data_IF_310782553227
#
_entry.id   IF_310782553227
#
_cell.length_a   1.000
_cell.length_b   1.000
_cell.length_c   1.000
_cell.angle_alpha   90.00
_cell.angle_beta   90.00
_cell.angle_gamma   90.00
#
_symmetry.space_group_name_H-M   'P 1'
#
loop_
_entity.id
_entity.type
_entity.pdbx_description
1 polymer ?
#
# COMPACT_ATOMS: atom_id res chain seq x y z
N UNK A 1 5.45 30.81 -78.47
CA UNK A 1 5.17 29.80 -77.78
C UNK A 1 5.56 29.23 -76.57
N UNK A 2 6.38 30.06 -75.66
CA UNK A 2 7.04 29.62 -74.27
C UNK A 2 6.15 29.11 -73.34
N UNK A 3 6.23 27.69 -72.94
CA UNK A 3 5.68 27.26 -71.82
C UNK A 3 6.15 26.88 -70.70
N UNK A 4 7.40 27.67 -69.82
CA UNK A 4 7.98 27.31 -68.85
C UNK A 4 7.69 28.40 -67.39
N UNK A 5 6.72 28.13 -66.78
CA UNK A 5 6.27 29.00 -65.64
C UNK A 5 5.57 28.19 -64.59
N UNK A 6 5.58 26.62 -64.21
CA UNK A 6 5.09 26.34 -63.49
C UNK A 6 5.56 25.35 -62.72
N UNK A 7 7.00 24.63 -62.75
CA UNK A 7 7.29 23.87 -62.25
C UNK A 7 7.89 24.14 -60.42
N UNK A 8 8.36 25.27 -60.43
CA UNK A 8 8.95 25.47 -58.77
C UNK A 8 8.10 26.08 -57.76
N UNK A 9 6.59 25.58 -58.19
CA UNK A 9 5.51 26.36 -57.51
C UNK A 9 5.27 24.51 -56.75
N UNK A 10 5.29 23.50 -57.54
CA UNK A 10 4.55 22.46 -56.89
C UNK A 10 5.76 21.51 -56.15
N UNK A 11 7.16 21.90 -56.13
CA UNK A 11 8.16 21.01 -55.29
C UNK A 11 8.11 21.53 -53.61
N UNK A 12 7.44 23.01 -53.30
CA UNK A 12 7.44 22.92 -51.74
C UNK A 12 5.74 22.64 -51.63
N UNK A 13 4.65 22.83 -52.39
CA UNK A 13 3.59 21.87 -51.74
C UNK A 13 3.77 20.45 -51.56
N UNK A 14 4.84 19.78 -52.33
CA UNK A 14 4.58 18.32 -51.69
C UNK A 14 5.47 18.05 -50.83
N UNK A 15 6.01 18.89 -50.35
CA UNK A 15 7.24 18.40 -49.19
C UNK A 15 6.67 19.28 -47.88
N UNK A 16 5.23 20.03 -48.32
CA UNK A 16 4.61 20.08 -46.53
C UNK A 16 3.39 19.40 -46.63
N UNK A 17 3.08 18.23 -47.53
CA UNK A 17 2.20 17.65 -47.41
C UNK A 17 2.93 16.31 -46.82
N UNK A 18 4.01 15.92 -46.79
CA UNK A 18 4.64 14.92 -46.10
C UNK A 18 4.64 15.45 -44.69
N UNK A 19 4.83 16.28 -44.13
CA UNK A 19 5.19 16.50 -43.04
C UNK A 19 3.65 16.70 -41.92
N UNK A 20 2.34 16.67 -42.76
CA UNK A 20 1.00 16.95 -42.38
C UNK A 20 0.76 15.15 -41.81
N UNK A 21 0.90 13.85 -42.37
CA UNK A 21 0.77 12.65 -42.53
C UNK A 21 1.75 11.75 -41.40
N UNK A 22 2.41 12.66 -40.29
CA UNK A 22 2.84 11.89 -38.99
C UNK A 22 1.33 12.19 -37.97
N UNK A 23 0.04 11.53 -38.46
CA UNK A 23 -0.95 11.45 -37.58
C UNK A 23 -0.40 11.33 -36.66
N UNK A 24 -0.39 11.53 -35.39
CA UNK A 24 -0.73 10.97 -34.10
C UNK A 24 -1.20 9.39 -33.91
N UNK A 25 -0.40 8.51 -33.98
CA UNK A 25 -0.88 7.06 -33.75
C UNK A 25 -0.72 7.18 -32.45
N UNK A 26 -1.64 7.27 -31.50
CA UNK A 26 -2.44 6.78 -30.40
C UNK A 26 -2.19 5.15 -30.45
N UNK A 27 -1.23 5.00 -29.69
CA UNK A 27 -0.62 3.25 -29.70
C UNK A 27 -1.98 3.01 -28.57
N UNK A 28 -2.86 2.55 -29.15
CA UNK A 28 -4.05 1.76 -28.09
C UNK A 28 -3.24 0.51 -27.49
N UNK A 29 -2.70 0.89 -26.25
CA UNK A 29 -2.20 0.23 -24.56
C UNK A 29 -2.72 -0.70 -24.39
N UNK A 30 -2.72 -1.89 -24.30
CA UNK A 30 -3.66 -2.64 -23.46
C UNK A 30 -4.37 -2.41 -22.33
N UNK A 31 -3.96 -1.20 -21.52
CA UNK A 31 -3.97 -0.51 -20.72
C UNK A 31 -5.56 0.23 -20.71
N UNK A 32 -5.65 0.86 -21.64
CA UNK A 32 -6.95 1.24 -22.73
C UNK A 32 -7.72 0.74 -22.86
N UNK A 33 -7.76 -0.44 -23.25
CA UNK A 33 -8.75 -1.77 -23.57
C UNK A 33 -9.50 -1.81 -21.96
N UNK A 34 -8.45 -2.09 -20.92
CA UNK A 34 -8.87 -2.19 -20.06
C UNK A 34 -9.59 -1.02 -18.90
N UNK A 35 -9.37 0.28 -19.29
CA UNK A 35 -10.07 1.20 -18.69
C UNK A 35 -11.37 1.42 -19.22
N UNK A 36 -11.73 0.48 -20.41
CA UNK A 36 -12.87 0.85 -21.15
C UNK A 36 -13.96 -0.53 -20.52
N UNK A 37 -13.09 -1.17 -19.03
CA UNK A 37 -14.07 -2.02 -18.65
C UNK A 37 -14.68 -1.62 -16.80
N UNK A 38 -15.58 -2.44 -17.27
CA UNK A 38 -15.81 -2.09 -15.77
C UNK A 38 -15.36 -2.57 -14.06
N UNK A 39 -13.92 -2.04 -14.30
CA UNK A 39 -13.27 -2.00 -13.26
C UNK A 39 -13.42 -0.94 -12.45
N UNK A 40 -13.28 -0.74 -10.80
CA UNK A 40 -13.54 0.21 -10.09
C UNK A 40 -11.89 1.29 -10.07
N UNK A 41 -11.84 2.10 -10.45
CA UNK A 41 -10.74 3.17 -10.65
C UNK A 41 -10.97 4.64 -9.92
N UNK A 42 -10.29 5.23 -9.90
CA UNK A 42 -9.81 6.63 -8.76
C UNK A 42 -11.10 7.46 -9.47
N UNK A 43 -11.49 7.74 -10.68
CA UNK A 43 -12.58 8.67 -10.69
C UNK A 43 -14.10 7.49 -11.07
N UNK A 44 -14.17 6.59 -10.66
CA UNK A 44 -15.12 5.80 -10.83
C UNK A 44 -15.21 4.49 -9.60
N UNK A 45 -14.75 5.01 -8.23
CA UNK A 45 -15.08 4.25 -7.16
C UNK A 45 -16.49 3.67 -7.14
N UNK A 46 -16.52 2.41 -6.67
CA UNK A 46 -17.74 1.94 -6.01
C UNK A 46 -17.95 1.56 -4.73
N UNK A 47 -19.05 1.62 -3.94
CA UNK A 47 -18.91 1.23 -2.73
C UNK A 47 -19.12 -0.04 -2.53
N UNK A 48 -18.55 -0.61 -1.37
CA UNK A 48 -17.83 -1.89 -0.56
C UNK A 48 -19.72 -2.48 -0.18
N UNK A 49 -19.94 -3.72 -0.09
CA UNK A 49 -21.11 -4.32 0.59
C UNK A 49 -20.74 -4.08 2.07
N UNK A 50 -22.24 -4.17 3.07
CA UNK A 50 -22.26 -4.06 4.20
C UNK A 50 -20.79 -4.36 5.22
N UNK A 51 -20.51 -4.39 6.15
CA UNK A 51 -19.20 -4.68 6.44
C UNK A 51 -19.59 -5.77 7.91
N UNK A 52 -18.95 -6.96 6.97
CA UNK A 52 -19.83 -7.60 8.32
C UNK A 52 -18.61 -8.18 9.03
N UNK A 53 -18.56 -8.79 10.57
CA UNK A 53 -17.37 -8.60 11.50
C UNK A 53 -17.28 -10.02 11.25
N UNK A 54 -15.54 -10.28 11.20
CA UNK A 54 -15.00 -11.63 11.37
C UNK A 54 -13.67 -11.85 12.16
N UNK A 55 -13.24 -12.96 12.46
CA UNK A 55 -11.79 -12.89 13.13
C UNK A 55 -10.97 -12.08 12.14
N UNK A 56 -9.60 -11.25 12.57
CA UNK A 56 -9.85 -11.00 14.37
C UNK A 56 -10.14 -9.80 14.81
N UNK A 57 -11.39 -8.97 13.77
CA UNK A 57 -11.69 -8.15 14.59
C UNK A 57 -11.87 -7.35 15.70
N UNK A 58 -11.59 -6.15 16.26
CA UNK A 58 -11.70 -5.20 17.05
C UNK A 58 -13.31 -4.71 17.50
N UNK A 59 -14.29 -5.11 18.24
CA UNK A 59 -15.49 -5.03 18.30
C UNK A 59 -15.70 -4.04 19.50
N UNK A 60 -15.88 -2.44 19.57
CA UNK A 60 -16.44 -1.84 20.78
C UNK A 60 -17.37 -2.39 21.60
N UNK A 61 -18.04 -3.15 22.60
CA UNK A 61 -19.10 -3.48 23.22
C UNK A 61 -19.00 -2.39 24.43
N UNK A 62 -20.04 -1.44 24.60
CA UNK A 62 -20.57 -0.45 25.60
C UNK A 62 -21.92 -0.30 26.09
N UNK A 63 -22.19 -1.32 27.38
CA UNK A 63 -23.35 -1.20 28.18
C UNK A 63 -23.85 0.26 28.94
N UNK A 64 -24.16 1.27 29.23
CA UNK A 64 -24.60 2.19 29.43
C UNK A 64 -24.52 1.84 31.26
N UNK A 65 -25.66 1.02 31.20
CA UNK A 65 -26.22 0.64 32.54
C UNK A 65 -26.04 -0.77 33.30
N UNK A 66 -24.43 -0.87 33.00
CA UNK A 66 -24.28 -2.62 33.28
C UNK A 66 -24.48 -2.96 34.98
N UNK A 67 -24.61 -4.00 35.48
CA UNK A 67 -25.08 -3.83 36.91
C UNK A 67 -23.54 -3.95 37.93
N UNK A 68 -23.64 -2.86 38.96
CA UNK A 68 -22.14 -2.36 39.55
C UNK A 68 -20.99 -3.31 40.08
N UNK A 69 -20.11 -2.85 39.59
CA UNK A 69 -18.82 -3.51 39.91
C UNK A 69 -18.58 -4.43 38.59
N UNK A 70 -19.54 -4.74 37.58
CA UNK A 70 -19.25 -5.35 36.18
C UNK A 70 -19.61 -4.33 34.99
N UNK A 71 -19.21 -3.69 35.09
CA UNK A 71 -19.26 -2.85 33.38
C UNK A 71 -18.81 -3.95 32.26
N UNK A 72 -19.81 -3.98 31.29
CA UNK A 72 -19.59 -4.15 30.00
C UNK A 72 -19.13 -3.05 29.55
N UNK A 73 -17.68 -2.77 29.15
CA UNK A 73 -17.22 -1.46 28.27
C UNK A 73 -16.07 -1.88 27.91
N UNK A 74 -15.79 -1.76 26.81
CA UNK A 74 -14.39 -2.04 25.69
C UNK A 74 -14.00 -2.46 24.82
N UNK A 75 -12.92 -3.05 24.43
CA UNK A 75 -12.89 -3.30 23.12
C UNK A 75 -12.90 -4.50 23.46
N UNK A 76 -13.43 -5.42 22.84
CA UNK A 76 -13.64 -7.25 22.24
C UNK A 76 -12.95 -7.48 21.40
N UNK A 77 -11.55 -8.38 21.46
CA UNK A 77 -11.41 -9.20 19.72
C UNK A 77 -11.97 -10.49 19.73
N UNK A 78 -12.56 -10.34 18.65
CA UNK A 78 -13.43 -11.17 18.14
C UNK A 78 -13.07 -12.50 17.80
N UNK A 79 -12.26 -13.82 18.36
CA UNK A 79 -11.48 -14.82 18.46
C UNK A 79 -11.77 -15.55 17.20
N UNK A 80 -10.42 -16.67 16.89
CA UNK A 80 -10.75 -17.54 15.74
C UNK A 80 -12.46 -18.47 15.52
N UNK A 81 -13.18 -18.73 17.24
CA UNK A 81 -14.12 -19.40 16.75
C UNK A 81 -15.34 -18.63 16.43
N UNK A 82 -15.12 -17.01 16.22
CA UNK A 82 -16.47 -16.33 15.78
C UNK A 82 -16.69 -15.81 17.16
N UNK A 83 -16.33 -15.77 18.41
CA UNK A 83 -17.07 -15.69 18.83
C UNK A 83 -16.14 -14.17 20.02
N UNK A 84 -17.09 -13.22 20.79
CA UNK A 84 -16.59 -12.18 21.49
C UNK A 84 -17.10 -12.42 22.78
N UNK A 85 -16.33 -12.70 23.98
CA UNK A 85 -16.28 -12.33 25.19
C UNK A 85 -16.71 -10.88 25.84
N UNK A 86 -18.21 -11.24 26.80
CA UNK A 86 -18.52 -10.37 27.12
C UNK A 86 -18.09 -10.25 28.74
N UNK A 87 -17.09 -10.82 29.15
CA UNK A 87 -16.15 -10.97 30.85
C UNK A 87 -17.41 -12.00 31.37
N UNK A 88 -18.00 -11.63 32.29
CA UNK A 88 -18.98 -12.43 33.45
C UNK A 88 -20.31 -13.16 32.80
N UNK A 89 -20.24 -12.66 31.23
CA UNK A 89 -21.70 -12.42 31.52
C UNK A 89 -21.50 -13.56 29.84
N UNK A 90 -20.30 -14.02 29.45
CA UNK A 90 -20.03 -15.57 28.20
C UNK A 90 -19.94 -14.89 27.51
N UNK A 91 -20.09 -15.99 26.69
CA UNK A 91 -19.47 -15.55 24.86
C UNK A 91 -20.62 -15.79 24.36
N UNK A 92 -20.45 -14.59 23.33
CA UNK A 92 -21.55 -14.47 21.86
C UNK A 92 -21.03 -14.67 20.80
N UNK A 93 -21.58 -15.49 19.70
CA UNK A 93 -20.96 -15.90 18.38
C UNK A 93 -21.34 -14.95 17.06
N UNK A 94 -20.73 -13.83 16.46
CA UNK A 94 -20.89 -12.38 15.85
C UNK A 94 -20.30 -12.28 14.38
N UNK A 95 -19.37 -13.60 14.41
CA UNK A 95 -18.61 -13.74 13.01
C UNK A 95 -19.81 -14.17 11.63
N UNK A 96 -19.76 -12.91 10.80
CA UNK A 96 -20.53 -13.14 9.67
C UNK A 96 -21.36 -12.01 9.91
N UNK A 97 -22.14 -11.43 11.14
CA UNK A 97 -22.98 -10.34 11.11
C UNK A 97 -22.49 -9.09 11.00
N UNK A 98 -23.84 -8.06 10.63
CA UNK A 98 -23.35 -7.16 10.81
C UNK A 98 -23.50 -6.39 11.39
N UNK A 99 -22.98 -5.20 11.97
CA UNK A 99 -23.13 -4.48 13.23
C UNK A 99 -24.02 -4.22 13.82
N UNK A 100 -25.71 -4.03 13.25
CA UNK A 100 -27.43 -3.87 13.57
C UNK A 100 -27.19 -5.08 14.21
N UNK A 101 -27.10 -6.51 13.68
CA UNK A 101 -27.62 -8.03 14.05
C UNK A 101 -26.49 -8.92 14.99
N UNK A 102 -25.15 -8.11 15.17
CA UNK A 102 -24.39 -8.24 16.60
C UNK A 102 -25.13 -7.07 17.68
N UNK A 103 -25.21 -5.84 17.40
CA UNK A 103 -26.05 -5.61 18.87
C UNK A 103 -26.86 -6.09 18.61
N UNK A 104 -28.20 -6.45 18.33
CA UNK A 104 -29.36 -7.24 18.26
C UNK A 104 -28.89 -8.65 19.32
N UNK A 105 -28.10 -9.38 18.94
CA UNK A 105 -27.52 -10.65 19.31
C UNK A 105 -26.81 -10.64 20.47
N UNK A 106 -26.46 -9.29 20.81
CA UNK A 106 -25.69 -9.09 22.22
C UNK A 106 -26.53 -8.81 23.01
N UNK A 107 -27.83 -7.92 22.95
CA UNK A 107 -28.82 -7.25 23.36
C UNK A 107 -29.94 -8.62 23.39
N UNK A 108 -29.96 -9.49 22.75
CA UNK A 108 -31.06 -10.60 23.26
C UNK A 108 -29.80 -11.84 24.46
N UNK A 109 -29.00 -11.62 24.04
CA UNK A 109 -28.55 -12.48 24.86
C UNK A 109 -28.05 -11.89 26.38
N UNK A 110 -27.55 -10.88 26.36
CA UNK A 110 -27.57 -10.14 27.84
C UNK A 110 -28.91 -9.79 28.61
N UNK A 111 -30.17 -10.40 27.89
CA UNK A 111 -31.69 -10.45 28.42
C UNK A 111 -31.95 -11.37 29.63
N UNK A 112 -31.30 -12.11 29.51
CA UNK A 112 -30.98 -13.35 30.42
C UNK A 112 -30.52 -13.08 31.61
N UNK A 113 -29.59 -12.11 31.52
CA UNK A 113 -29.06 -11.48 32.97
C UNK A 113 -29.21 -9.90 33.56
N UNK A 114 -29.97 -9.06 32.51
CA UNK A 114 -29.87 -7.86 32.88
C UNK A 114 -31.67 -7.42 32.05
N UNK A 115 -32.54 -6.42 32.56
CA UNK A 115 -33.79 -6.06 32.83
C UNK A 115 -34.09 -5.40 31.44
N UNK A 116 -35.02 -5.57 31.04
CA UNK A 116 -35.39 -4.90 29.60
C UNK A 116 -35.30 -3.08 29.54
N UNK A 117 -35.15 -2.30 30.75
CA UNK A 117 -35.23 -1.35 31.13
C UNK A 117 -33.55 -1.34 31.15
N UNK A 118 -32.70 -1.78 31.70
CA UNK A 118 -31.49 -1.45 31.46
C UNK A 118 -30.51 -1.81 30.01
N UNK A 119 -31.60 -2.35 29.22
CA UNK A 119 -31.00 -2.71 27.77
C UNK A 119 -31.39 -1.61 26.57
N UNK A 120 -32.34 -0.67 27.35
CA UNK A 120 -33.25 0.21 26.36
C UNK A 120 -33.91 -0.27 25.66
N UNK A 121 -34.59 -0.92 25.97
CA UNK A 121 -36.13 -1.92 25.13
C UNK A 121 -37.30 -1.41 25.48
N UNK A 122 -37.33 -0.25 26.14
CA UNK A 122 -38.38 0.32 26.95
C UNK A 122 -38.41 1.76 26.73
N UNK A 123 -39.17 2.64 25.85
CA UNK A 123 -39.21 3.64 26.10
C UNK A 123 -39.29 4.91 27.73
N UNK A 124 -38.56 4.99 28.41
CA UNK A 124 -38.65 5.72 29.89
C UNK A 124 -39.03 7.23 29.25
N UNK A 125 -40.37 7.53 30.36
CA UNK A 125 -40.85 8.67 30.62
C UNK A 125 -40.33 9.76 30.95
N UNK A 126 -39.51 10.68 30.54
CA UNK A 126 -38.95 11.52 31.47
C UNK A 126 -39.40 12.21 32.47
N UNK A 127 -40.49 11.95 32.74
CA UNK A 127 -41.45 12.81 34.07
C UNK A 127 -41.82 11.65 34.91
N UNK A 128 -42.43 10.59 34.79
CA UNK A 128 -42.45 9.30 35.53
C UNK A 128 -41.02 8.63 36.04
N UNK A 129 -40.54 8.25 35.24
CA UNK A 129 -39.16 8.24 35.37
C UNK A 129 -39.47 6.11 35.69
N UNK A 130 -40.66 6.09 34.60
CA UNK A 130 -41.17 4.66 34.49
C UNK A 130 -41.46 4.43 33.04
N UNK A 131 -41.63 3.47 32.43
CA UNK A 131 -42.16 2.93 31.04
C UNK A 131 -43.21 3.69 30.33
N UNK A 132 -42.96 4.56 29.48
CA UNK A 132 -43.83 5.37 28.43
C UNK A 132 -44.75 3.68 28.27
N UNK A 133 -46.61 4.61 28.03
CA UNK A 133 -47.02 3.72 27.94
C UNK A 133 -47.92 4.20 26.80
N UNK A 134 -48.28 3.58 25.52
CA UNK A 134 -49.05 3.30 24.78
C UNK A 134 -50.61 4.17 25.15
N UNK A 135 -50.91 3.96 24.34
CA UNK A 135 -52.34 4.79 24.09
C UNK A 135 -53.69 3.41 24.73
N UNK A 136 -52.68 2.18 25.38
CA UNK A 136 -52.93 1.44 25.99
C UNK A 136 -53.05 0.72 26.84
N UNK A 137 -51.95 1.68 27.47
CA UNK A 137 -51.73 1.57 28.74
C UNK A 137 -50.22 0.03 28.83
N UNK A 138 -49.96 -0.21 27.76
CA UNK A 138 -48.90 -0.93 27.19
C UNK A 138 -47.57 -0.54 27.07
N UNK A 139 -46.76 -0.64 27.62
CA UNK A 139 -44.89 -0.55 27.26
C UNK A 139 -44.96 -0.42 25.94
N UNK A 140 -44.25 0.70 25.43
CA UNK A 140 -43.80 0.61 24.34
C UNK A 140 -42.16 -0.26 24.01
N UNK A 141 -42.70 -0.77 23.21
CA UNK A 141 -41.31 -2.35 23.46
C UNK A 141 -40.62 -1.49 21.90
N UNK A 142 -39.19 -1.10 22.12
CA UNK A 142 -38.11 -1.13 21.22
C UNK A 142 -37.46 -2.12 20.74
N UNK A 143 -37.03 -2.14 19.18
CA UNK A 143 -36.20 -3.31 18.59
C UNK A 143 -34.72 -3.56 19.39
N UNK A 144 -33.96 -4.74 19.74
CA UNK A 144 -33.12 -4.41 20.15
C UNK A 144 -31.87 -4.23 19.40
N UNK A 145 -32.06 -3.88 18.27
CA UNK A 145 -31.28 -3.30 17.12
C UNK A 145 -31.20 -1.67 17.19
N UNK A 146 -32.46 -1.24 17.81
CA UNK A 146 -32.49 0.02 17.76
C UNK A 146 -32.19 0.37 19.45
N UNK A 147 -31.81 -0.20 20.32
CA UNK A 147 -31.52 0.14 21.58
C UNK A 147 -30.56 1.05 21.76
N UNK A 148 -30.94 2.13 22.54
CA UNK A 148 -30.21 3.65 23.09
C UNK A 148 -28.78 2.82 24.13
N UNK A 149 -29.24 2.07 24.95
CA UNK A 149 -28.37 1.71 25.69
C UNK A 149 -26.85 0.83 25.63
N UNK A 150 -26.76 0.02 24.45
CA UNK A 150 -26.04 -0.56 24.08
C UNK A 150 -25.41 0.00 22.67
N UNK A 151 -24.03 0.31 22.71
CA UNK A 151 -23.17 0.62 21.80
C UNK A 151 -22.56 -0.70 21.54
N UNK A 152 -22.05 -0.86 19.71
CA UNK A 152 -21.45 -1.85 19.17
C UNK A 152 -21.05 -0.74 17.93
N UNK A 153 -19.57 -0.70 18.08
CA UNK A 153 -18.67 -0.18 16.80
C UNK A 153 -17.72 -1.54 16.63
N UNK A 154 -17.24 -1.10 15.02
CA UNK A 154 -15.86 -2.21 14.88
C UNK A 154 -14.92 -0.38 15.23
N UNK A 155 -13.92 -1.33 16.18
CA UNK A 155 -12.71 -0.16 16.59
C UNK A 155 -11.29 -0.21 15.45
N UNK A 156 -11.33 -1.63 14.86
CA UNK A 156 -10.52 -2.40 14.43
C UNK A 156 -10.86 -2.97 12.88
N UNK A 157 -10.78 -3.02 12.15
CA UNK A 157 -11.13 -3.58 11.08
C UNK A 157 -9.73 -4.30 10.00
N UNK A 158 -9.92 -5.99 10.98
CA UNK A 158 -8.47 -6.50 10.71
C UNK A 158 -8.41 -7.70 10.38
N UNK A 159 -9.85 -7.57 9.58
CA UNK A 159 -10.20 -9.18 8.64
C UNK A 159 -10.05 -9.04 7.35
N UNK A 160 -10.56 -7.87 6.66
CA UNK A 160 -10.73 -7.21 5.67
C UNK A 160 -9.13 -6.38 5.07
N UNK A 161 -8.24 -7.38 4.47
CA UNK A 161 -6.94 -7.03 3.94
C UNK A 161 -6.58 -7.04 2.41
N UNK A 162 -6.31 -5.82 2.01
CA UNK A 162 -5.06 -6.26 0.56
C UNK A 162 -3.48 -6.25 0.95
N UNK A 163 -2.68 -6.61 -0.31
CA UNK A 163 -1.34 -7.54 -0.10
C UNK A 163 -0.45 -6.60 -0.89
N UNK A 164 0.23 -5.95 -0.27
CA UNK A 164 1.40 -4.90 -1.13
C UNK A 164 3.12 -6.03 -1.10
N UNK A 165 3.15 -6.36 -2.15
CA UNK A 165 4.26 -7.41 -2.25
C UNK A 165 5.49 -6.72 -3.55
N UNK A 166 6.84 -7.19 -3.44
CA UNK A 166 7.87 -7.28 -4.13
C UNK A 166 8.99 -5.67 -4.16
N UNK A 167 8.95 -4.88 -5.09
CA UNK A 167 10.49 -3.83 -4.82
C UNK A 167 9.27 -3.03 -4.60
N UNK A 168 9.10 -2.62 -3.25
CA UNK A 168 8.77 -2.27 -2.60
C UNK A 168 9.48 -1.59 -0.91
N UNK A 169 9.14 -0.60 -0.05
CA UNK A 169 9.82 0.07 0.40
C UNK A 169 9.68 -1.15 1.80
N UNK A 170 8.30 -0.95 2.16
CA UNK A 170 8.08 -1.93 3.10
C UNK A 170 6.67 -3.23 2.75
N UNK A 171 6.88 -4.36 2.18
CA UNK A 171 5.66 -4.99 1.58
C UNK A 171 5.23 -5.64 2.84
N UNK A 172 3.87 -5.98 2.55
CA UNK A 172 2.84 -6.07 3.48
C UNK A 172 2.06 -6.33 3.37
N UNK A 173 0.69 -6.49 4.50
CA UNK A 173 -0.78 -6.78 4.60
C UNK A 173 -1.50 -5.64 5.53
N UNK A 174 -1.92 -4.75 4.27
CA UNK A 174 -2.94 -3.29 4.82
C UNK A 174 -4.18 -3.89 5.01
N UNK A 175 -4.85 -3.46 5.96
CA UNK A 175 -6.53 -2.63 5.92
C UNK A 175 -7.19 -2.49 4.96
N UNK A 176 -8.53 -2.54 4.57
CA UNK A 176 -9.45 -2.54 3.02
C UNK A 176 -9.88 -1.44 4.29
N UNK A 177 -10.42 0.13 3.75
CA UNK A 177 -11.27 0.59 4.32
C UNK A 177 -12.41 1.46 3.40
N UNK A 178 -12.41 1.29 2.25
CA UNK A 178 -13.40 1.58 1.15
C UNK A 178 -12.71 2.54 -0.13
N UNK A 179 -11.63 3.25 0.22
CA UNK A 179 -11.34 4.35 -0.76
C UNK A 179 -10.10 4.36 -1.30
N UNK A 180 -9.06 2.96 -1.32
CA UNK A 180 -7.71 3.32 -1.13
C UNK A 180 -7.86 3.06 -2.93
N UNK A 181 -6.45 3.30 -3.37
CA UNK A 181 -6.13 3.16 -4.99
C UNK A 181 -4.93 2.60 -4.52
N UNK A 182 -4.28 1.95 -5.86
CA UNK A 182 -2.99 1.23 -5.87
C UNK A 182 -2.12 2.19 -5.59
N UNK A 183 -2.26 3.58 -5.81
CA UNK A 183 -1.42 4.34 -5.73
C UNK A 183 -1.36 4.78 -3.85
N UNK A 184 -2.23 4.56 -3.36
CA UNK A 184 -1.91 5.03 -1.88
C UNK A 184 -1.37 3.83 -1.10
N UNK A 185 -1.46 2.79 -1.80
CA UNK A 185 -1.12 1.38 -1.12
C UNK A 185 0.24 1.74 -1.29
N UNK A 186 1.12 1.76 -2.44
CA UNK A 186 2.59 1.96 -2.39
C UNK A 186 2.74 3.05 -1.68
N UNK A 187 2.28 3.75 -1.82
CA UNK A 187 2.95 4.89 -0.73
C UNK A 187 2.92 4.22 0.83
N UNK A 188 1.28 3.84 1.63
CA UNK A 188 1.22 3.28 2.41
C UNK A 188 2.95 1.95 2.51
N UNK A 189 3.13 1.49 1.55
CA UNK A 189 4.26 0.35 1.27
C UNK A 189 5.32 1.57 1.33
N UNK A 190 5.69 2.81 1.82
CA UNK A 190 7.12 3.38 1.35
C UNK A 190 7.46 3.57 -0.11
N UNK A 191 6.59 3.20 -0.58
CA UNK A 191 7.16 4.03 -2.39
C UNK A 191 7.79 2.91 -2.68
N UNK A 192 8.16 3.17 -4.15
CA UNK A 192 8.99 2.46 -5.01
C UNK A 192 10.71 2.33 -4.53
N UNK A 193 11.54 0.99 -4.67
CA UNK A 193 12.74 1.17 -4.16
C UNK A 193 13.08 1.22 -5.86
N UNK A 194 15.07 1.44 -5.66
CA UNK A 194 15.53 1.94 -6.89
C UNK A 194 15.91 0.57 -7.99
N UNK A 195 15.31 -0.24 -7.71
CA UNK A 195 15.24 -1.47 -8.36
C UNK A 195 13.96 -1.63 -8.75
N UNK A 196 12.95 -1.31 -8.52
CA UNK A 196 11.71 -1.14 -8.72
C UNK A 196 11.08 -0.83 -10.39
N UNK A 197 10.48 -1.54 -11.03
CA UNK A 197 9.81 -1.22 -12.69
C UNK A 197 8.76 -0.67 -12.04
N UNK A 198 8.90 1.09 -12.21
CA UNK A 198 7.73 1.67 -12.27
C UNK A 198 6.38 1.23 -13.19
N UNK A 199 7.00 0.61 -14.66
CA UNK A 199 5.79 0.69 -15.53
C UNK A 199 5.78 -0.99 -15.73
N UNK A 200 5.97 -1.93 -14.34
CA UNK A 200 5.66 -3.47 -14.30
C UNK A 200 5.01 -3.99 -12.84
N UNK A 201 4.19 -2.95 -12.69
CA UNK A 201 3.23 -3.53 -11.44
C UNK A 201 2.25 -4.28 -12.09
N UNK A 202 1.52 -5.33 -11.27
CA UNK A 202 0.44 -5.84 -11.94
C UNK A 202 -0.55 -6.16 -10.02
N UNK A 203 -1.69 -5.25 -9.92
CA UNK A 203 -2.91 -5.86 -9.10
C UNK A 203 -3.50 -7.08 -10.39
N UNK A 204 -3.30 -8.28 -8.87
CA UNK A 204 -4.32 -9.07 -8.81
C UNK A 204 -4.93 -9.36 -7.88
N UNK A 205 -6.56 -9.50 -8.45
CA UNK A 205 -7.49 -9.46 -7.71
C UNK A 205 -8.40 -10.79 -7.45
N UNK A 206 -8.61 -11.37 -6.24
CA UNK A 206 -8.97 -12.63 -6.54
C UNK A 206 -10.57 -12.93 -7.22
N UNK A 207 -10.65 -14.31 -7.57
CA UNK A 207 -12.08 -14.37 -8.37
C UNK A 207 -13.36 -14.33 -7.17
N UNK A 208 -14.34 -13.75 -7.23
CA UNK A 208 -15.76 -13.88 -6.56
C UNK A 208 -15.68 -15.45 -6.72
N UNK A 209 -16.17 -16.26 -5.22
CA UNK A 209 -16.53 -17.60 -5.27
C UNK A 209 -17.37 -18.16 -6.13
N UNK A 210 -17.21 -19.11 -7.04
CA UNK A 210 -17.85 -19.72 -8.36
C UNK A 210 -17.42 -18.64 -9.48
N UNK A 211 -16.64 -17.86 -9.80
CA UNK A 211 -16.70 -17.03 -11.07
C UNK A 211 -14.81 -17.16 -11.74
N UNK A 212 -14.83 -17.87 -12.37
CA UNK A 212 -13.82 -18.75 -13.51
C UNK A 212 -12.60 -17.79 -13.28
N UNK A 213 -12.29 -16.87 -13.06
CA UNK A 213 -10.70 -16.37 -13.45
C UNK A 213 -10.28 -15.27 -12.50
N UNK A 214 -9.13 -15.61 -12.28
CA UNK A 214 -8.68 -14.05 -11.56
C UNK A 214 -8.28 -13.04 -12.24
N UNK A 215 -8.27 -11.54 -11.89
CA UNK A 215 -8.33 -10.88 -12.81
C UNK A 215 -6.81 -9.72 -12.72
N UNK A 216 -6.09 -10.08 -13.40
CA UNK A 216 -4.49 -9.19 -13.64
C UNK A 216 -4.78 -8.17 -14.11
N UNK A 217 -4.41 -6.97 -13.44
CA UNK A 217 -3.99 -5.73 -13.75
C UNK A 217 -3.31 -4.96 -14.16
N UNK A 218 -2.76 -4.54 -15.19
CA UNK A 218 -1.42 -3.88 -15.38
C UNK A 218 -1.65 -2.69 -14.62
N UNK A 219 -0.84 -1.65 -14.10
CA UNK A 219 -0.23 -1.03 -13.08
C UNK A 219 0.65 -0.32 -13.91
N UNK A 220 0.06 1.17 -14.20
CA UNK A 220 1.58 2.26 -14.76
C UNK A 220 2.18 3.20 -13.72
N UNK A 221 2.71 3.04 -12.63
CA UNK A 221 2.80 3.58 -11.62
C UNK A 221 3.30 5.45 -11.85
N UNK A 222 3.85 5.16 -13.30
CA UNK A 222 4.72 6.55 -13.32
C UNK A 222 4.14 7.07 -14.57
N UNK A 223 3.10 6.92 -15.28
CA UNK A 223 1.96 7.56 -15.78
C UNK A 223 0.96 8.09 -14.79
N UNK A 224 0.65 7.24 -13.47
CA UNK A 224 -0.14 8.07 -12.48
C UNK A 224 0.46 8.78 -11.69
N UNK A 225 1.86 8.59 -11.46
CA UNK A 225 2.65 9.69 -10.32
C UNK A 225 3.50 10.84 -11.67
N UNK A 226 3.87 10.74 -12.28
CA UNK A 226 4.56 11.75 -13.22
C UNK A 226 3.28 12.38 -14.57
N UNK A 227 2.45 11.29 -15.25
CA UNK A 227 1.63 11.86 -15.92
C UNK A 227 0.10 12.84 -15.80
N UNK A 228 -0.04 12.41 -14.44
CA UNK A 228 -1.47 12.31 -13.96
C UNK A 228 -2.55 11.75 -14.44
N UNK A 229 -2.63 10.47 -15.56
CA UNK A 229 -3.11 9.34 -15.48
C UNK A 229 -3.50 8.57 -14.68
N UNK A 230 -4.63 8.52 -14.46
CA UNK A 230 -5.34 7.98 -12.85
C UNK A 230 -5.98 6.67 -13.83
N UNK A 231 -6.06 6.25 -14.88
CA UNK A 231 -6.71 5.17 -16.26
C UNK A 231 -6.27 3.65 -15.22
N UNK A 232 -5.21 3.69 -14.76
CA UNK A 232 -4.63 2.18 -13.63
C UNK A 232 -4.58 2.41 -12.82
N UNK A 233 -5.29 3.55 -12.18
CA UNK A 233 -5.25 3.72 -10.19
C UNK A 233 -6.13 3.11 -9.49
N UNK A 234 -6.30 1.93 -9.82
CA UNK A 234 -7.33 0.93 -9.33
C UNK A 234 -7.61 1.02 -7.99
N UNK A 235 -9.18 1.01 -7.51
CA UNK A 235 -9.57 0.90 -6.19
C UNK A 235 -9.24 -0.19 -5.75
N UNK A 236 -9.20 -0.72 -4.73
CA UNK A 236 -8.34 -1.77 -4.31
C UNK A 236 -10.23 -2.49 -3.34
N UNK A 237 -9.76 -4.08 -3.57
CA UNK A 237 -10.70 -4.89 -2.82
C UNK A 237 -9.78 -5.68 -1.90
N UNK A 238 -11.18 -6.02 -0.51
CA UNK A 238 -10.21 -7.09 -0.14
C UNK A 238 -9.88 -8.33 -0.80
N UNK A 239 -9.13 -8.81 -0.15
CA UNK A 239 -7.76 -10.18 -0.93
C UNK A 239 -6.71 -9.54 -1.85
N UNK A 240 -6.93 -8.20 -3.15
CA UNK A 240 -6.27 -8.10 -3.86
C UNK A 240 -4.40 -7.97 -3.67
N UNK A 241 -4.14 -8.16 -4.43
CA UNK A 241 -2.32 -8.17 -4.29
C UNK A 241 -2.17 -7.36 -5.39
N UNK A 242 -1.38 -5.92 -5.05
CA UNK A 242 -0.76 -5.59 -5.58
C UNK A 242 0.98 -6.06 -5.55
N UNK A 243 1.64 -6.40 -7.07
CA UNK A 243 2.92 -7.23 -7.42
C UNK A 243 3.88 -6.25 -7.94
N UNK A 244 4.61 -5.89 -7.15
CA UNK A 244 5.95 -4.99 -7.89
C UNK A 244 7.22 -5.74 -8.62
N UNK A 245 7.58 -5.36 -9.53
CA UNK A 245 8.55 -6.56 -9.85
C UNK A 245 9.54 -5.56 -10.13
N UNK A 246 11.09 -6.26 -10.59
CA UNK A 246 12.32 -5.72 -10.75
C UNK A 246 12.49 -5.08 -11.88
N UNK A 247 12.93 -3.92 -12.08
CA UNK A 247 13.14 -3.95 -13.50
C UNK A 247 14.25 -4.52 -14.49
N UNK A 248 14.01 -5.26 -15.18
CA UNK A 248 14.88 -6.19 -16.01
C UNK A 248 15.88 -5.68 -16.00
N UNK A 249 16.57 -4.64 -16.51
CA UNK A 249 18.23 -4.02 -16.83
C UNK A 249 18.47 -3.84 -15.60
N UNK A 250 18.28 -3.69 -14.07
CA UNK A 250 19.08 -3.63 -12.71
C UNK A 250 19.34 -5.55 -12.70
N UNK A 251 18.44 -6.31 -13.57
CA UNK A 251 18.83 -8.02 -12.98
C UNK A 251 20.18 -8.10 -14.13
N UNK A 252 20.69 -7.56 -15.01
CA UNK A 252 21.69 -7.88 -15.84
C UNK A 252 22.70 -7.13 -15.43
N UNK A 253 22.41 -5.74 -14.42
CA UNK A 253 24.36 -5.31 -13.69
C UNK A 253 24.45 -6.17 -12.52
N UNK A 254 23.45 -6.54 -11.80
CA UNK A 254 24.43 -7.29 -10.67
C UNK A 254 24.63 -8.83 -11.40
N UNK A 255 24.38 -9.55 -12.53
CA UNK A 255 25.37 -10.15 -13.14
C UNK A 255 26.42 -9.92 -13.67
N UNK A 256 26.80 -9.08 -14.32
CA UNK A 256 28.24 -8.41 -14.66
C UNK A 256 28.94 -7.70 -13.41
N UNK A 257 28.24 -7.32 -12.22
CA UNK A 257 29.34 -7.16 -11.23
C UNK A 257 29.95 -8.33 -10.25
N UNK A 258 28.91 -9.15 -10.54
CA UNK A 258 29.15 -10.48 -9.86
C UNK A 258 30.09 -11.26 -10.67
N UNK A 259 30.04 -11.19 -11.99
CA UNK A 259 31.34 -11.70 -12.90
C UNK A 259 32.56 -11.03 -13.16
N UNK A 260 32.78 -9.20 -12.48
CA UNK A 260 33.62 -8.73 -12.72
C UNK A 260 34.18 -8.70 -11.47
N UNK A 261 33.83 -9.13 -10.02
CA UNK A 261 34.42 -9.67 -9.19
C UNK A 261 36.04 -9.86 -8.71
N UNK A 262 35.98 -11.17 -9.65
CA UNK A 262 37.00 -12.24 -9.47
C UNK A 262 38.05 -11.57 -10.78
N UNK A 263 37.81 -10.51 -11.40
CA UNK A 263 38.54 -9.80 -12.99
C UNK A 263 38.99 -8.83 -12.07
N UNK A 264 38.37 -7.95 -10.82
CA UNK A 264 38.52 -7.07 -10.17
C UNK A 264 40.27 -7.36 -9.23
N UNK A 265 39.85 -8.63 -8.77
CA UNK A 265 41.24 -9.02 -8.26
C UNK A 265 42.78 -9.05 -9.09
N UNK A 266 42.10 -9.47 -9.86
CA UNK A 266 43.25 -9.74 -11.05
C UNK A 266 43.77 -8.94 -11.77
N UNK A 267 42.96 -7.88 -11.55
CA UNK A 267 43.39 -6.67 -12.44
C UNK A 267 44.42 -5.76 -11.56
N UNK A 268 43.77 -5.64 -10.47
CA UNK A 268 44.91 -5.04 -9.07
C UNK A 268 46.12 -5.85 -8.82
N UNK A 269 45.82 -6.89 -9.07
CA UNK A 269 47.09 -8.06 -8.69
C UNK A 269 48.40 -7.71 -9.68
N UNK A 270 47.31 -7.71 -11.40
CA UNK A 270 48.33 -7.09 -12.35
C UNK A 270 49.16 -5.67 -12.39
N UNK A 271 48.21 -5.06 -11.76
CA UNK A 271 48.62 -3.33 -11.86
C UNK A 271 49.43 -3.07 -10.42
N UNK A 272 49.67 -3.86 -9.33
CA UNK A 272 50.46 -3.73 -8.51
C UNK A 272 52.23 -4.56 -8.75
N UNK A 273 51.75 -5.68 -9.96
CA UNK A 273 52.74 -6.29 -10.34
C UNK A 273 53.92 -5.73 -10.96
N UNK A 274 52.92 -4.83 -12.07
CA UNK A 274 53.94 -3.71 -12.66
C UNK A 274 54.80 -2.53 -12.02
N UNK A 275 54.13 -2.32 -11.01
CA UNK A 275 54.87 -1.24 -9.96
C UNK A 275 56.20 -2.04 -9.44
N UNK A 276 56.25 -2.49 -8.93
CA UNK A 276 57.09 -3.70 -8.07
C UNK A 276 58.02 -4.36 -9.57
N UNK A 277 57.45 -4.72 -10.31
CA UNK A 277 58.82 -4.32 -11.88
C UNK A 277 59.94 -3.59 -11.97
N UNK A 278 58.70 -2.37 -11.85
CA UNK A 278 59.92 -0.86 -12.59
C UNK A 278 60.52 -0.76 -11.20
N UNK A 279 60.24 -1.02 -10.20
CA UNK A 279 61.00 -1.00 -8.91
C UNK A 279 62.14 -1.46 -8.30
N UNK A 280 61.80 -2.84 -8.87
CA UNK A 280 63.49 -3.66 -9.13
C UNK A 280 64.42 -3.24 -10.58
N UNK A 281 63.61 -2.73 -11.57
CA UNK A 281 64.53 -2.41 -12.39
C UNK A 281 65.35 -1.01 -12.31
N UNK A 282 64.85 -0.17 -10.96
CA UNK A 282 65.81 0.45 -10.59
C UNK A 282 66.63 0.63 -9.57
N UNK A 283 66.30 -0.62 -8.96
CA UNK A 283 68.01 -1.49 -8.18
C UNK A 283 68.84 -1.76 -8.79
N UNK A 284 68.69 -2.10 -10.39
CA UNK A 284 70.15 -2.75 -10.98
C UNK A 284 70.52 -1.51 -12.08
N UNK A 285 70.48 -0.43 -11.89
CA UNK A 285 70.82 1.23 -12.43
C UNK A 285 71.76 1.41 -11.42
N UNK A 286 72.94 1.14 -11.35
CA UNK A 286 74.38 1.83 -10.63
C UNK A 286 73.64 2.92 -9.53
N UNK A 287 74.05 2.51 -8.39
CA UNK A 287 74.67 4.14 -6.54
C UNK A 287 75.08 4.44 -7.48
N UNK A 288 74.93 5.82 -7.49
CA UNK A 288 75.54 7.27 -7.49
C UNK A 288 76.33 7.59 -6.20
N UNK A 289 77.37 7.59 -6.27
CA UNK A 289 78.68 7.69 -5.13
C UNK A 289 78.51 8.99 -4.47
N UNK A 290 78.51 8.95 -3.01
CA UNK A 290 78.20 9.94 -2.37
C UNK A 290 78.90 11.13 -2.47
N UNK A 291 78.45 12.31 -2.34
CA UNK A 291 78.70 13.45 -2.03
C UNK A 291 79.43 14.34 -1.13
N UNK A 292 80.43 15.20 -0.90
CA UNK A 292 80.97 14.90 0.88
C UNK A 292 79.81 16.14 1.08
N UNK A 293 79.71 15.65 2.45
CA UNK A 293 79.55 16.02 3.36
C UNK A 293 79.96 17.71 3.91
N UNK A 294 79.17 19.07 3.29
CA UNK A 294 79.63 20.23 4.18
C UNK A 294 78.95 20.27 5.62
N UNK A 295 79.62 20.46 6.33
CA UNK A 295 79.01 20.80 7.85
C UNK A 295 78.29 21.86 8.02
N UNK A 296 77.11 21.84 8.40
CA UNK A 296 76.19 22.91 8.18
C UNK A 296 76.48 23.41 9.96
N UNK A 297 76.58 24.85 9.86
CA UNK A 297 76.90 25.32 10.55
C UNK A 297 75.42 25.75 11.12
N UNK A 298 75.06 25.84 12.39
CA UNK A 298 74.10 26.29 13.01
C UNK A 298 73.77 28.05 13.31
N UNK A 299 72.96 28.72 12.92
CA UNK A 299 72.67 30.45 13.52
C UNK A 299 72.34 29.82 15.20
N UNK A 300 72.71 30.78 15.87
CA UNK A 300 72.08 30.63 17.21
C UNK A 300 70.98 31.56 17.12
N UNK A 301 69.81 30.92 17.68
CA UNK A 301 68.57 31.71 17.94
C UNK A 301 69.00 32.78 18.95
N UNK A 302 68.19 33.80 19.59
CA UNK A 302 68.38 34.79 20.73
C UNK A 302 67.02 34.66 20.94
N UNK A 303 66.75 34.98 22.14
CA UNK A 303 65.44 35.85 23.29
C UNK A 303 64.13 34.44 23.39
N UNK A 304 64.75 33.58 24.50
CA UNK A 304 63.45 33.63 25.41
C UNK A 304 64.15 34.22 26.81
N UNK A 305 63.02 35.44 27.06
CA UNK A 305 62.86 35.92 28.34
C UNK A 305 61.27 36.89 28.11
#
# INVERSE_FOLDING_TARGET
MDRTGNIRRAGWLLTLAMCAASGCQTVKTPEEKIASSNIPSEFKKVSMPDYVVEPPDLVLVEVLEALPGRPISGERLVRPDGKISLGFYGDVYVAGLTIPEVKEKIVLYLRKYLTDEVLGLVEIDPESGGAKLDEKGKPIIIEPKDSDRVFVDVTAYNSKNYYVLGDVGSPGRLPVTGNETVLDAIQFAGGLIPTAAPNNIRLVRPAPPGACCEQVLPVNLAAIMSGGDATTNYQLMPGDRIVVYRDPIVRTTIFIDRLAAPFQTVLNSILQYSFTARSLQFLQVGVPKPAPTTPITLPTQPGAR
#
